data_IF_640917357638
#
_entry.id   IF_640917357638
#
_cell.length_a   1.000
_cell.length_b   1.000
_cell.length_c   1.000
_cell.angle_alpha   90.00
_cell.angle_beta   90.00
_cell.angle_gamma   90.00
#
_symmetry.space_group_name_H-M   'P 1'
#
loop_
_entity.id
_entity.type
_entity.pdbx_description
1 polymer ?
#
# COMPACT_ATOMS: atom_id res chain seq x y z
N UNK A 1 18.61 23.76 2.95
CA UNK A 1 19.05 22.61 1.64
C UNK A 1 18.97 21.43 2.84
N UNK A 2 18.11 20.22 2.54
CA UNK A 2 18.08 19.30 3.71
C UNK A 2 18.83 18.31 2.75
N UNK A 3 19.72 17.16 3.23
CA UNK A 3 20.31 16.85 3.05
C UNK A 3 19.44 15.18 3.21
N UNK A 4 18.86 14.77 2.05
CA UNK A 4 18.26 13.47 2.13
C UNK A 4 19.07 12.06 2.33
N UNK A 5 19.66 11.92 3.30
CA UNK A 5 20.31 10.27 3.11
C UNK A 5 19.63 9.47 3.17
N UNK A 6 20.07 8.89 1.61
CA UNK A 6 19.69 7.43 0.97
C UNK A 6 20.34 6.75 2.05
N UNK A 7 19.34 6.02 2.59
CA UNK A 7 19.81 4.75 3.62
C UNK A 7 20.17 3.79 2.46
N UNK A 8 21.25 3.47 2.16
CA UNK A 8 22.51 2.38 1.76
C UNK A 8 21.86 1.32 2.47
N UNK A 9 20.34 0.53 1.71
CA UNK A 9 20.05 -0.75 2.34
C UNK A 9 21.21 -1.65 1.78
N UNK A 10 22.35 -2.09 2.82
CA UNK A 10 23.68 -2.54 2.69
C UNK A 10 23.18 -3.82 1.90
N UNK A 11 23.23 -3.65 0.76
CA UNK A 11 23.54 -5.24 -0.10
C UNK A 11 25.13 -5.84 0.55
N UNK A 12 24.71 -7.23 1.26
CA UNK A 12 25.48 -7.81 1.53
C UNK A 12 26.92 -8.25 0.92
N UNK A 13 27.82 -8.17 1.12
CA UNK A 13 29.02 -8.34 0.40
C UNK A 13 28.67 -10.13 -0.36
N UNK A 14 29.03 -10.16 -1.55
CA UNK A 14 28.91 -11.13 -2.41
C UNK A 14 29.30 -12.34 -1.50
N UNK A 15 28.37 -13.92 -0.91
CA UNK A 15 29.56 -14.43 -0.44
C UNK A 15 30.50 -15.11 -1.26
N UNK A 16 31.74 -15.61 -1.36
CA UNK A 16 32.65 -16.47 -1.87
C UNK A 16 32.06 -17.84 -2.89
N UNK A 17 31.42 -17.03 -4.18
CA UNK A 17 31.39 -18.10 -5.22
C UNK A 17 32.39 -18.69 -5.17
N UNK A 18 32.01 -20.26 -4.94
CA UNK A 18 33.47 -20.85 -5.41
C UNK A 18 33.89 -21.97 -4.36
N UNK A 19 32.87 -23.08 -3.75
CA UNK A 19 32.76 -24.13 -3.33
C UNK A 19 31.68 -25.06 -2.67
N UNK A 20 30.50 -24.79 -3.41
CA UNK A 20 29.69 -25.69 -3.42
C UNK A 20 28.79 -26.00 -4.86
N UNK A 21 28.36 -26.96 -5.78
CA UNK A 21 28.19 -27.24 -6.82
C UNK A 21 27.21 -26.70 -7.46
N UNK A 22 26.28 -25.42 -6.51
CA UNK A 22 25.58 -25.12 -6.93
C UNK A 22 25.03 -23.83 -8.00
N UNK A 23 24.82 -23.90 -8.84
CA UNK A 23 24.38 -23.03 -10.01
C UNK A 23 24.02 -22.11 -10.06
N UNK A 24 24.72 -20.98 -9.78
CA UNK A 24 24.09 -19.52 -9.95
C UNK A 24 22.54 -19.13 -10.99
N UNK A 25 21.65 -18.25 -10.17
CA UNK A 25 20.71 -17.87 -10.98
C UNK A 25 19.97 -16.56 -10.96
N UNK A 26 20.82 -15.71 -11.45
CA UNK A 26 21.03 -14.33 -11.45
C UNK A 26 19.16 -13.74 -12.02
N UNK A 27 18.48 -13.08 -11.50
CA UNK A 27 16.85 -12.41 -12.09
C UNK A 27 16.97 -10.97 -11.27
N UNK A 28 16.39 -10.37 -12.76
CA UNK A 28 15.73 -9.07 -12.53
C UNK A 28 14.15 -9.31 -12.26
N UNK A 29 13.77 -8.42 -10.66
CA UNK A 29 12.34 -8.25 -10.52
C UNK A 29 12.34 -7.22 -9.67
N UNK A 30 10.98 -6.54 -9.29
CA UNK A 30 10.97 -5.71 -8.18
C UNK A 30 10.58 -6.62 -6.86
N UNK A 31 11.26 -5.74 -5.62
CA UNK A 31 12.17 -6.45 -4.22
C UNK A 31 10.64 -7.37 -3.75
N UNK A 32 9.65 -7.17 -4.06
CA UNK A 32 8.55 -7.38 -3.46
C UNK A 32 7.82 -8.85 -4.09
N UNK A 33 8.65 -9.59 -5.16
CA UNK A 33 8.09 -10.22 -5.96
C UNK A 33 9.71 -11.43 -5.64
N UNK A 34 10.94 -10.84 -4.96
CA UNK A 34 11.88 -11.37 -5.02
C UNK A 34 12.14 -12.91 -4.38
N UNK A 35 11.39 -12.35 -3.16
CA UNK A 35 11.03 -13.52 -2.38
C UNK A 35 11.37 -14.86 -2.24
N UNK A 36 9.69 -15.13 -3.27
CA UNK A 36 8.65 -16.19 -3.77
C UNK A 36 10.23 -16.69 -4.53
N UNK A 37 10.29 -15.95 -5.63
CA UNK A 37 10.90 -16.91 -6.70
C UNK A 37 12.73 -17.08 -5.88
N UNK A 38 13.43 -16.55 -5.50
CA UNK A 38 14.98 -16.76 -4.27
C UNK A 38 14.46 -18.48 -3.62
N UNK A 39 13.01 -18.57 -2.87
CA UNK A 39 12.62 -19.61 -2.49
C UNK A 39 12.59 -20.66 -2.93
N UNK A 40 11.72 -20.60 -4.23
CA UNK A 40 11.95 -21.67 -5.17
C UNK A 40 13.16 -22.06 -5.87
N UNK A 41 13.50 -20.83 -6.55
CA UNK A 41 15.15 -21.23 -6.97
C UNK A 41 16.26 -22.16 -6.08
N UNK A 42 16.16 -21.71 -4.73
CA UNK A 42 16.85 -22.52 -3.63
C UNK A 42 15.67 -24.19 -3.39
N UNK A 43 15.22 -24.08 -3.32
CA UNK A 43 14.54 -25.49 -3.62
C UNK A 43 14.58 -26.59 -4.70
N UNK A 44 15.18 -25.99 -5.76
CA UNK A 44 15.66 -26.68 -6.38
C UNK A 44 17.55 -26.79 -6.84
N UNK A 45 17.83 -26.19 -5.46
CA UNK A 45 19.07 -26.31 -5.49
C UNK A 45 20.48 -25.09 -6.01
N UNK A 46 19.76 -24.09 -6.72
CA UNK A 46 20.49 -22.72 -6.92
C UNK A 46 20.50 -21.78 -6.40
N UNK A 47 21.46 -21.21 -6.40
CA UNK A 47 21.83 -19.80 -5.67
C UNK A 47 21.00 -18.53 -6.54
N UNK A 48 20.22 -18.69 -6.10
CA UNK A 48 19.26 -17.28 -6.47
C UNK A 48 20.34 -15.88 -6.32
N UNK A 49 20.69 -14.75 -7.19
CA UNK A 49 21.11 -13.36 -7.62
C UNK A 49 20.05 -12.68 -7.78
N UNK A 50 19.38 -11.92 -6.96
CA UNK A 50 18.26 -10.85 -6.97
C UNK A 50 19.30 -9.33 -7.50
N UNK A 51 18.83 -9.16 -8.79
CA UNK A 51 19.32 -7.94 -9.04
C UNK A 51 17.77 -7.02 -9.57
N UNK A 52 17.31 -6.12 -8.62
CA UNK A 52 16.57 -5.35 -8.59
C UNK A 52 16.71 -4.38 -9.80
N UNK A 53 15.64 -4.24 -10.60
CA UNK A 53 16.14 -2.91 -11.51
C UNK A 53 14.76 -1.78 -11.64
N UNK A 54 13.74 -2.17 -10.80
CA UNK A 54 12.03 -1.49 -10.87
C UNK A 54 11.98 -1.12 -9.52
N UNK A 55 12.06 -0.60 -8.68
CA UNK A 55 11.32 0.19 -7.53
C UNK A 55 9.97 0.68 -7.84
N UNK A 56 8.89 0.33 -6.56
CA UNK A 56 7.58 0.80 -7.28
C UNK A 56 6.66 1.55 -5.54
N UNK A 57 6.51 2.60 -5.79
CA UNK A 57 6.71 3.49 -4.46
C UNK A 57 5.87 4.62 -4.68
N UNK A 58 5.06 5.18 -3.51
CA UNK A 58 4.54 6.20 -3.19
C UNK A 58 5.65 7.42 -3.95
N UNK A 59 4.74 8.31 -4.88
CA UNK A 59 6.18 9.65 -5.28
C UNK A 59 5.07 10.65 -5.12
N UNK A 60 6.33 11.77 -4.53
CA UNK A 60 5.59 13.09 -4.20
C UNK A 60 4.56 13.38 -4.90
N UNK A 61 4.60 13.48 -6.26
CA UNK A 61 4.19 13.90 -7.62
C UNK A 61 1.92 12.81 -6.79
N UNK A 62 2.76 11.58 -6.73
CA UNK A 62 1.24 11.09 -6.93
C UNK A 62 0.44 11.36 -5.35
N UNK A 63 1.28 11.44 -4.39
CA UNK A 63 0.79 11.98 -3.00
C UNK A 63 -0.18 13.21 -3.44
N UNK A 64 0.55 14.28 -4.06
CA UNK A 64 0.16 15.77 -4.63
C UNK A 64 -1.48 15.68 -5.00
N UNK A 65 -1.26 14.55 -6.40
CA UNK A 65 -2.53 14.55 -6.76
C UNK A 65 -3.42 13.82 -6.42
N UNK A 66 -3.43 13.08 -5.12
CA UNK A 66 -4.44 12.74 -4.54
C UNK A 66 -4.82 13.54 -3.57
N UNK A 67 -3.96 14.34 -2.86
CA UNK A 67 -4.19 15.65 -1.88
C UNK A 67 -5.14 16.00 -2.34
N UNK A 68 -5.30 16.51 -4.00
CA UNK A 68 -6.35 17.44 -4.23
C UNK A 68 -7.48 17.06 -4.11
N UNK A 69 -7.97 15.27 -4.34
CA UNK A 69 -8.99 15.03 -4.21
C UNK A 69 -9.67 14.73 -2.68
N UNK A 70 -8.65 14.79 -1.75
CA UNK A 70 -8.85 14.96 -0.21
C UNK A 70 -9.19 16.16 0.24
N UNK A 71 -8.38 17.07 -0.06
CA UNK A 71 -8.62 18.76 0.43
C UNK A 71 -9.87 19.03 0.00
N UNK A 72 -10.19 19.34 1.17
CA UNK A 72 -12.13 20.18 1.21
C UNK A 72 -11.22 21.44 0.66
N UNK A 73 -12.50 21.78 -0.29
CA UNK A 73 -12.37 23.23 -0.67
C UNK A 73 -13.51 24.10 0.12
N UNK A 74 -13.12 25.28 0.73
CA UNK A 74 -14.31 25.89 1.09
C UNK A 74 -14.67 26.79 0.14
N UNK A 75 -16.19 26.21 -0.49
CA UNK A 75 -16.57 27.28 -1.05
C UNK A 75 -17.63 28.02 -0.22
N UNK A 76 -18.00 29.17 -0.39
CA UNK A 76 -18.90 30.30 0.65
C UNK A 76 -20.13 30.10 1.19
N UNK A 77 -20.27 29.78 2.17
CA UNK A 77 -21.55 29.61 3.00
C UNK A 77 -22.23 28.35 2.64
N UNK A 78 -22.12 27.21 3.87
CA UNK A 78 -22.58 25.78 4.27
C UNK A 78 -22.68 24.74 3.54
N UNK A 79 -21.47 24.59 2.62
CA UNK A 79 -21.01 23.45 2.16
C UNK A 79 -19.93 23.21 1.66
N UNK A 80 -19.27 22.69 2.85
CA UNK A 80 -17.66 21.91 2.74
C UNK A 80 -17.29 20.68 2.08
N UNK A 81 -17.31 20.69 0.69
CA UNK A 81 -17.45 19.19 -0.30
C UNK A 81 -16.06 19.21 -0.76
N UNK A 82 -15.53 17.64 -0.61
CA UNK A 82 -14.43 17.21 -1.04
C UNK A 82 -15.02 16.90 -2.62
N UNK A 83 -13.68 17.20 -3.45
CA UNK A 83 -13.48 16.46 -5.19
C UNK A 83 -13.95 15.04 -4.98
N UNK A 84 -13.68 14.44 -3.62
CA UNK A 84 -14.09 13.23 -3.59
C UNK A 84 -15.48 12.70 -3.81
N UNK A 85 -16.41 13.73 -3.25
CA UNK A 85 -17.86 13.32 -2.99
C UNK A 85 -18.54 12.96 -4.68
N UNK A 86 -17.84 13.75 -5.50
CA UNK A 86 -18.55 13.55 -6.61
C UNK A 86 -18.26 12.40 -7.46
N UNK A 87 -17.24 11.27 -6.43
CA UNK A 87 -17.57 9.29 -6.77
C UNK A 87 -18.01 9.11 -6.03
N UNK A 88 -18.59 7.55 -6.39
CA UNK A 88 -19.57 6.55 -5.72
C UNK A 88 -18.37 5.58 -5.12
N UNK A 89 -16.97 5.62 -5.88
CA UNK A 89 -16.20 4.62 -5.11
C UNK A 89 -14.76 4.88 -5.53
N UNK A 90 -13.79 3.91 -4.96
CA UNK A 90 -12.28 4.16 -5.36
C UNK A 90 -11.62 2.60 -5.89
N UNK A 91 -11.22 2.59 -6.47
CA UNK A 91 -10.52 0.83 -6.99
C UNK A 91 -8.98 1.17 -6.88
N UNK A 92 -8.37 0.14 -5.81
CA UNK A 92 -7.07 -0.10 -5.85
C UNK A 92 -6.66 -1.09 -6.62
N UNK A 93 -5.94 -0.68 -7.45
CA UNK A 93 -5.04 -2.26 -8.41
C UNK A 93 -3.64 -2.37 -7.77
N UNK A 94 -3.01 -1.20 -7.02
CA UNK A 94 -1.28 -1.79 -6.22
C UNK A 94 -1.08 -1.53 -4.76
N UNK A 95 -0.17 -1.85 -4.49
CA UNK A 95 0.13 -1.71 -2.97
C UNK A 95 0.49 0.07 -2.70
N UNK A 96 1.12 0.07 -3.83
CA UNK A 96 1.67 1.50 -4.00
C UNK A 96 0.26 2.54 -3.95
N UNK A 97 -0.74 2.34 -4.52
CA UNK A 97 -2.12 3.29 -4.45
C UNK A 97 -2.48 2.87 -3.56
N UNK A 98 -2.51 2.31 -2.61
CA UNK A 98 -3.40 2.37 -1.11
C UNK A 98 -2.25 2.77 -0.53
N UNK A 99 -1.07 2.67 -0.25
CA UNK A 99 0.04 3.50 0.45
C UNK A 99 0.21 5.00 0.27
N UNK A 100 0.06 5.31 -0.76
CA UNK A 100 -0.01 6.66 -1.55
C UNK A 100 -0.90 7.56 -0.52
N UNK A 101 -2.22 6.69 -0.75
CA UNK A 101 -3.94 7.01 -0.42
C UNK A 101 -3.89 7.27 0.78
N UNK A 102 -3.29 6.14 1.83
CA UNK A 102 -3.28 6.17 3.30
C UNK A 102 -2.21 7.20 4.00
N UNK A 103 -1.11 7.31 3.13
CA UNK A 103 -0.33 8.70 3.77
C UNK A 103 -0.31 9.70 3.70
N UNK A 104 -1.48 9.95 2.19
CA UNK A 104 -1.98 11.27 2.04
C UNK A 104 -3.39 11.64 3.19
N UNK A 105 -4.02 10.67 3.07
CA UNK A 105 -5.13 10.56 4.13
C UNK A 105 -4.55 11.23 5.69
N UNK A 106 -3.51 10.11 6.16
CA UNK A 106 -2.81 10.35 7.32
C UNK A 106 -2.54 11.76 7.73
N UNK A 107 -2.30 12.65 6.41
CA UNK A 107 -2.18 14.09 6.81
C UNK A 107 -3.24 14.70 6.74
N UNK A 108 -4.56 14.93 6.37
CA UNK A 108 -5.65 15.37 6.38
C UNK A 108 -6.08 15.39 7.98
N UNK A 109 -6.27 16.73 8.53
CA UNK A 109 -6.72 16.40 9.81
C UNK A 109 -8.40 16.32 9.97
N UNK A 110 -8.79 16.30 8.74
CA UNK A 110 -10.41 16.09 8.23
C UNK A 110 -11.03 15.14 8.11
N UNK A 111 -11.91 14.87 7.75
CA UNK A 111 -12.65 13.16 6.92
C UNK A 111 -13.05 13.53 5.99
N UNK A 112 -12.05 13.26 4.86
CA UNK A 112 -12.49 13.92 3.30
C UNK A 112 -13.93 13.92 2.70
N UNK A 113 -14.67 12.63 3.46
CA UNK A 113 -15.92 12.31 3.15
C UNK A 113 -16.85 12.68 3.74
N UNK A 114 -17.94 13.62 4.17
CA UNK A 114 -19.34 13.62 5.34
C UNK A 114 -19.97 12.32 5.92
N UNK A 115 -19.84 12.52 6.92
CA UNK A 115 -20.48 11.39 7.98
C UNK A 115 -22.00 11.09 7.33
N UNK A 116 -22.84 12.17 6.26
CA UNK A 116 -24.10 11.92 6.14
C UNK A 116 -23.81 11.70 4.79
N UNK A 117 -24.53 10.78 3.63
CA UNK A 117 -24.30 10.62 2.35
C UNK A 117 -24.95 9.21 1.83
N UNK A 118 -24.53 9.27 0.75
CA UNK A 118 -24.40 8.03 -0.02
C UNK A 118 -23.27 7.28 0.33
N UNK A 119 -23.54 5.61 0.09
CA UNK A 119 -22.37 4.90 0.70
C UNK A 119 -21.24 5.12 -0.70
N UNK A 120 -20.05 5.23 0.09
CA UNK A 120 -18.48 5.37 -0.87
C UNK A 120 -18.10 3.82 -0.75
N UNK A 121 -17.74 3.26 -2.20
CA UNK A 121 -17.22 2.14 -2.04
C UNK A 121 -15.96 2.44 -2.36
N UNK A 122 -14.46 1.57 -1.43
CA UNK A 122 -14.04 1.22 -1.31
C UNK A 122 -13.45 -0.42 -1.98
N UNK A 123 -12.68 -0.96 -2.81
CA UNK A 123 -11.79 -1.70 -3.81
C UNK A 123 -10.81 -1.78 -3.79
N UNK A 124 -10.16 -3.47 -3.90
CA UNK A 124 -9.11 -3.61 -4.25
C UNK A 124 -8.98 -4.67 -4.70
N UNK A 125 -7.62 -4.67 -5.53
CA UNK A 125 -7.52 -6.57 -6.52
C UNK A 125 -6.89 -7.12 -5.70
N UNK A 126 -7.48 -8.35 -5.76
CA UNK A 126 -7.01 -9.66 -5.04
C UNK A 126 -6.83 -9.47 -4.29
N UNK A 127 -5.63 -10.19 -3.67
CA UNK A 127 -4.94 -10.53 -2.22
C UNK A 127 -4.61 -9.43 -1.48
N UNK A 128 -4.25 -7.98 -2.07
CA UNK A 128 -4.98 -6.17 -2.02
C UNK A 128 -5.87 -6.15 -0.91
N UNK A 129 -7.06 -6.54 -0.67
CA UNK A 129 -7.83 -6.48 -0.37
C UNK A 129 -7.25 -6.71 1.31
N UNK A 130 -6.87 -7.77 2.10
CA UNK A 130 -5.97 -7.94 2.85
C UNK A 130 -5.35 -7.11 3.55
N UNK A 131 -4.18 -6.16 2.66
CA UNK A 131 -4.03 -5.18 2.96
C UNK A 131 -5.08 -3.70 3.21
N UNK A 132 -5.74 -3.49 2.65
CA UNK A 132 -6.73 -2.28 3.02
C UNK A 132 -7.48 -2.68 4.03
N UNK A 133 -7.56 -4.13 4.30
CA UNK A 133 -8.44 -4.47 5.97
C UNK A 133 -7.59 -4.19 6.86
N UNK A 134 -6.02 -4.39 6.87
CA UNK A 134 -4.96 -4.10 7.93
C UNK A 134 -4.79 -2.41 8.30
N UNK A 135 -4.82 -1.89 6.84
CA UNK A 135 -4.60 -0.04 7.08
C UNK A 135 -6.27 0.34 7.81
N UNK A 136 -7.14 -0.27 7.95
CA UNK A 136 -8.54 0.14 8.37
C UNK A 136 -8.62 -0.26 9.62
N UNK A 137 -7.63 -0.96 10.58
CA UNK A 137 -8.20 -1.60 11.43
C UNK A 137 -7.18 -1.11 12.60
N UNK A 138 -7.17 0.13 13.60
CA UNK A 138 -5.88 0.17 14.49
C UNK A 138 -6.23 -0.94 15.02
N UNK A 139 -4.57 -0.87 15.24
CA UNK A 139 -3.67 -1.72 16.15
C UNK A 139 -4.47 -2.01 18.15
N UNK A 140 -4.91 -2.31 17.90
CA UNK A 140 -5.99 -3.22 19.50
C UNK A 140 -7.02 -3.79 19.47
N UNK A 141 -7.49 -4.62 18.70
CA UNK A 141 -8.88 -5.46 18.84
C UNK A 141 -8.30 -6.87 18.53
N UNK A 142 -8.64 -7.51 19.84
CA UNK A 142 -8.63 -9.28 19.66
C UNK A 142 -9.13 -9.50 18.30
N UNK A 143 -8.45 -10.84 17.86
CA UNK A 143 -9.22 -11.74 16.50
C UNK A 143 -10.88 -12.05 17.02
N UNK A 144 -11.49 -12.11 16.18
CA UNK A 144 -12.75 -12.52 16.11
C UNK A 144 -12.50 -13.38 15.12
N UNK A 145 -13.24 -14.99 15.63
CA UNK A 145 -13.13 -16.03 15.22
C UNK A 145 -13.63 -15.87 13.50
N UNK A 146 -13.60 -17.18 12.49
CA UNK A 146 -13.99 -16.67 11.41
C UNK A 146 -15.35 -17.05 11.34
N UNK A 147 -16.20 -15.90 10.77
CA UNK A 147 -17.48 -15.43 9.98
C UNK A 147 -17.50 -14.46 10.00
N UNK A 148 -17.56 -13.17 9.05
CA UNK A 148 -18.27 -11.89 9.52
C UNK A 148 -16.82 -10.82 9.39
N UNK A 149 -15.62 -10.36 8.35
CA UNK A 149 -15.05 -9.82 8.35
C UNK A 149 -15.41 -8.25 8.06
N UNK A 150 -15.81 -7.82 9.41
CA UNK A 150 -17.19 -6.38 9.90
C UNK A 150 -15.74 -4.98 10.04
N UNK A 151 -15.78 -4.63 9.32
CA UNK A 151 -15.06 -3.23 9.36
C UNK A 151 -15.53 -2.21 10.43
N UNK A 152 -14.08 -1.77 11.55
CA UNK A 152 -14.58 -1.23 12.91
C UNK A 152 -13.58 0.25 12.66
N UNK A 153 -14.03 1.12 11.75
CA UNK A 153 -14.33 2.55 12.75
C UNK A 153 -15.30 3.47 11.50
N UNK A 154 -16.26 3.12 10.50
CA UNK A 154 -17.26 3.48 9.77
C UNK A 154 -18.34 2.58 10.33
N UNK A 155 -18.89 2.69 10.41
CA UNK A 155 -20.11 1.66 11.28
C UNK A 155 -21.14 2.54 11.74
N UNK A 156 -23.05 1.71 11.44
CA UNK A 156 -23.45 1.34 10.43
C UNK A 156 -24.89 1.47 10.45
N UNK A 157 -25.89 1.25 10.07
CA UNK A 157 -27.04 -0.16 9.39
C UNK A 157 -27.72 -0.61 8.40
N UNK A 158 -28.13 -1.73 8.58
CA UNK A 158 -28.42 -2.08 7.09
C UNK A 158 -30.01 -2.04 7.19
N UNK A 159 -30.48 -1.90 5.68
CA UNK A 159 -31.29 -2.61 5.18
C UNK A 159 -30.97 -3.42 4.40
#
# INVERSE_FOLDING_TARGET
MMNMAVTMQEFSPIPPLLSNKRRAVAFTTPLNYAGRLSHLLQLKGWSPLCCPTIVVEPSPQTKASIQFFLSTKAQSNDNKKTPLEDFSAIAFTSRAGILAFSETLMRNEETPLEPYGENFTVSALGKMLNFLTRISSPSSAKKPSESESQFPLWRRRRV
#
